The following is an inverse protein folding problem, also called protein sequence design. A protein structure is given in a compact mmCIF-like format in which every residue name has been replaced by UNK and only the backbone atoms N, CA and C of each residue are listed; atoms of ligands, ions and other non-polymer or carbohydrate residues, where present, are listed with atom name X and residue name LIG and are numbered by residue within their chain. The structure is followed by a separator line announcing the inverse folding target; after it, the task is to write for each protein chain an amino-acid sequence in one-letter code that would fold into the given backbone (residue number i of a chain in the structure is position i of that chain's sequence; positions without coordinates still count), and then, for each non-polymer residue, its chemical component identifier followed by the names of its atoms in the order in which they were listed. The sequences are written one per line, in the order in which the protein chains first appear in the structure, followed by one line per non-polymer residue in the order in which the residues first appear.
data_IF_269228843616
#
_entry.id   IF_269228843616
#
_cell.length_a   1.000
_cell.length_b   1.000
_cell.length_c   1.000
_cell.angle_alpha   90.00
_cell.angle_beta   90.00
_cell.angle_gamma   90.00
#
_symmetry.space_group_name_H-M   'P 1'
#
loop_
_entity.id
_entity.type
_entity.pdbx_description
1 polymer ?
#
# COMPACT_ATOMS: atom_id res chain seq x y z
N UNK A 1 -19.03 10.06 -10.43
CA UNK A 1 -18.61 9.08 -10.35
C UNK A 1 -17.26 8.81 -9.64
N UNK A 2 -16.41 8.76 -8.50
CA UNK A 2 -15.05 8.73 -7.87
C UNK A 2 -14.39 7.67 -7.89
N UNK A 3 -12.58 7.51 -8.33
CA UNK A 3 -11.83 6.57 -8.58
C UNK A 3 -10.49 7.35 -7.48
N UNK A 4 -10.15 6.33 -7.27
CA UNK A 4 -8.84 6.04 -6.33
C UNK A 4 -7.63 5.14 -7.12
N UNK A 5 -6.66 5.94 -7.41
CA UNK A 5 -5.70 5.52 -7.94
C UNK A 5 -4.29 5.25 -7.24
N UNK A 6 -4.51 3.79 -7.00
CA UNK A 6 -3.14 3.81 -6.12
C UNK A 6 -2.01 3.22 -6.90
N UNK A 7 -0.94 3.94 -6.36
CA UNK A 7 0.51 3.13 -6.67
C UNK A 7 1.35 3.16 -5.68
N UNK A 8 2.32 2.19 -5.36
CA UNK A 8 3.46 1.60 -4.32
C UNK A 8 4.32 2.65 -4.17
N UNK A 9 4.88 2.78 -2.85
CA UNK A 9 5.62 3.83 -2.61
C UNK A 9 6.98 3.33 -3.59
N UNK A 10 8.13 4.13 -4.01
CA UNK A 10 9.45 3.96 -4.40
C UNK A 10 9.94 2.85 -3.48
N UNK A 11 11.25 2.06 -4.67
CA UNK A 11 12.09 1.32 -3.62
C UNK A 11 12.64 1.48 -2.51
N UNK A 12 12.86 1.30 -1.48
CA UNK A 12 13.40 1.72 -0.04
C UNK A 12 14.79 0.74 0.08
N UNK A 13 16.08 0.83 1.11
CA UNK A 13 16.86 0.46 1.41
C UNK A 13 16.15 -1.07 1.87
N UNK A 14 15.25 -1.37 3.14
CA UNK A 14 14.75 -2.15 4.05
C UNK A 14 14.52 -3.33 2.75
N UNK A 15 13.92 -2.66 1.27
CA UNK A 15 13.20 -3.76 0.11
C UNK A 15 14.21 -3.77 -0.31
N UNK A 16 15.38 -3.01 -1.13
CA UNK A 16 16.58 -3.76 -0.94
C UNK A 16 16.86 -4.90 -0.63
N UNK A 17 17.06 -5.10 0.45
CA UNK A 17 17.66 -5.91 1.80
C UNK A 17 16.80 -6.90 2.13
N UNK A 18 15.70 -7.08 1.28
CA UNK A 18 15.05 -7.90 1.54
C UNK A 18 13.94 -8.09 2.99
N UNK A 19 13.73 -6.90 3.81
CA UNK A 19 13.34 -6.74 5.11
C UNK A 19 12.21 -6.60 5.24
N UNK A 20 11.08 -6.84 6.10
CA UNK A 20 9.45 -6.45 6.44
C UNK A 20 9.72 -5.18 7.39
N UNK A 21 8.86 -4.23 6.36
CA UNK A 21 8.88 -2.54 6.55
C UNK A 21 7.76 -2.45 6.54
N UNK A 22 7.08 -3.18 7.54
CA UNK A 22 5.73 -2.20 7.55
C UNK A 22 5.91 -0.54 8.58
N UNK A 23 5.76 -0.22 9.74
CA UNK A 23 5.59 1.28 10.80
C UNK A 23 7.11 1.73 10.00
N UNK A 24 8.34 0.90 10.33
CA UNK A 24 9.48 1.45 10.44
C UNK A 24 9.73 1.88 8.85
N UNK A 25 10.85 2.97 8.94
CA UNK A 25 10.92 3.75 7.60
C UNK A 25 12.24 3.65 7.52
N UNK A 26 12.74 3.87 6.17
CA UNK A 26 13.57 3.65 5.52
C UNK A 26 13.64 4.90 4.44
N UNK A 27 15.30 5.36 3.70
CA UNK A 27 15.36 6.28 2.98
C UNK A 27 15.00 5.36 1.42
N UNK A 28 14.53 6.13 0.41
CA UNK A 28 14.82 5.90 -1.03
C UNK A 28 15.86 4.82 -1.21
N UNK A 29 15.50 4.44 -2.30
CA UNK A 29 16.85 4.03 -3.08
C UNK A 29 17.26 5.06 -4.04
N UNK A 30 18.08 5.03 -4.86
CA UNK A 30 18.64 5.69 -6.25
C UNK A 30 17.41 5.54 -7.20
N UNK A 31 17.27 3.60 -7.30
CA UNK A 31 16.35 2.76 -8.39
C UNK A 31 14.77 3.53 -7.93
N UNK A 32 14.61 3.72 -6.58
CA UNK A 32 12.91 4.37 -5.94
C UNK A 32 12.76 5.71 -6.11
N UNK A 33 13.51 6.25 -6.34
CA UNK A 33 13.98 7.91 -7.03
C UNK A 33 13.22 7.88 -8.37
N UNK A 34 14.36 7.33 -9.02
CA UNK A 34 13.95 7.43 -10.58
C UNK A 34 12.81 6.54 -10.55
N UNK A 35 12.22 5.47 -10.01
CA UNK A 35 10.93 4.78 -10.14
C UNK A 35 9.90 5.65 -9.91
N UNK A 36 9.61 6.68 -9.01
CA UNK A 36 8.55 7.81 -8.55
C UNK A 36 9.12 8.85 -9.60
N UNK A 37 10.03 9.20 -10.07
CA UNK A 37 10.12 10.32 -11.60
C UNK A 37 8.97 9.64 -12.49
N UNK A 38 9.72 8.04 -12.82
CA UNK A 38 8.98 7.82 -13.72
C UNK A 38 7.50 7.50 -13.64
N UNK A 39 7.19 7.08 -12.77
CA UNK A 39 5.80 7.14 -12.55
C UNK A 39 5.04 8.60 -12.44
N UNK A 40 5.40 9.81 -11.95
CA UNK A 40 4.86 11.03 -12.18
C UNK A 40 4.65 11.36 -13.65
N UNK A 41 6.14 10.96 -14.30
CA UNK A 41 5.98 11.41 -15.76
C UNK A 41 5.11 10.59 -16.50
N UNK A 42 4.97 9.02 -16.57
CA UNK A 42 3.26 8.35 -17.07
C UNK A 42 2.06 9.03 -16.43
N UNK A 43 2.00 9.86 -15.39
CA UNK A 43 0.88 10.57 -14.86
C UNK A 43 0.55 11.80 -15.61
N UNK A 44 1.65 12.42 -15.87
CA UNK A 44 1.34 14.23 -16.29
C UNK A 44 0.39 14.19 -17.36
N UNK A 45 -0.15 13.76 -18.12
CA UNK A 45 -1.24 13.91 -18.53
C UNK A 45 -2.36 13.91 -17.43
N UNK A 46 -2.37 12.96 -16.66
CA UNK A 46 -3.55 12.56 -15.82
C UNK A 46 -4.14 13.81 -14.97
N UNK A 47 -5.26 14.28 -14.46
CA UNK A 47 -5.87 15.29 -13.44
C UNK A 47 -5.94 14.37 -12.36
N UNK A 48 -5.61 14.64 -10.88
CA UNK A 48 -6.02 14.55 -9.80
C UNK A 48 -6.49 15.93 -9.13
N UNK A 49 -7.74 15.46 -8.40
CA UNK A 49 -8.61 16.69 -7.20
C UNK A 49 -7.84 16.70 -5.98
N UNK A 50 -7.52 15.43 -5.91
CA UNK A 50 -6.75 14.82 -4.41
C UNK A 50 -5.27 14.19 -4.46
N UNK A 51 -4.06 14.64 -4.16
CA UNK A 51 -3.02 13.23 -4.15
C UNK A 51 -2.90 12.86 -2.45
N UNK A 52 -3.16 12.02 -2.19
CA UNK A 52 -3.06 11.27 -0.76
C UNK A 52 -1.90 10.03 -0.73
N UNK A 53 -1.39 9.87 0.58
CA UNK A 53 -0.30 8.99 0.77
C UNK A 53 -0.63 8.45 2.75
N UNK A 54 0.16 7.68 2.35
CA UNK A 54 0.47 7.49 4.15
C UNK A 54 1.22 8.36 4.75
N UNK A 55 1.10 8.72 5.83
CA UNK A 55 2.10 9.49 6.91
C UNK A 55 3.26 8.83 7.02
N UNK A 56 3.73 7.72 6.32
CA UNK A 56 5.28 7.40 6.37
C UNK A 56 6.21 7.78 5.67
N UNK A 57 6.98 8.28 5.55
CA UNK A 57 7.95 8.93 4.76
C UNK A 57 8.20 8.41 3.44
N UNK A 58 8.56 7.34 3.42
CA UNK A 58 8.63 6.29 1.86
C UNK A 58 7.50 6.96 0.99
N UNK A 59 6.27 7.02 1.87
CA UNK A 59 5.19 7.29 0.84
C UNK A 59 5.14 8.79 0.66
N UNK A 60 5.55 9.42 1.79
CA UNK A 60 5.03 11.29 1.37
C UNK A 60 6.24 11.51 0.42
N UNK A 61 7.89 11.08 0.70
CA UNK A 61 8.18 11.45 -0.18
C UNK A 61 8.37 10.78 -1.73
N UNK A 62 7.90 9.68 -1.76
CA UNK A 62 7.54 8.96 -3.39
C UNK A 62 6.12 9.98 -3.93
N UNK A 63 5.30 10.61 -3.00
CA UNK A 63 4.07 11.36 -3.65
C UNK A 63 4.74 12.95 -4.03
N UNK A 64 5.94 13.35 -3.07
CA UNK A 64 6.04 14.93 -3.58
C UNK A 64 6.90 14.45 -4.82
N UNK A 65 7.76 13.55 -5.11
CA UNK A 65 8.37 13.42 -6.32
C UNK A 65 7.41 13.49 -7.54
N UNK A 66 6.73 12.23 -7.44
CA UNK A 66 5.35 11.72 -8.57
C UNK A 66 4.51 13.56 -8.64
N UNK A 67 4.45 14.39 -7.50
CA UNK A 67 3.63 15.62 -7.58
C UNK A 67 4.88 16.93 -8.60
N UNK A 68 6.13 16.51 -8.01
CA UNK A 68 7.25 17.41 -9.01
C UNK A 68 7.21 17.19 -10.73
N UNK A 69 6.68 16.15 -10.91
CA UNK A 69 7.00 15.82 -12.35
C UNK A 69 5.63 16.53 -13.30
N UNK A 70 4.57 17.20 -12.91
CA UNK A 70 3.24 17.88 -13.42
C UNK A 70 3.23 18.95 -12.98
N UNK A 71 3.67 20.29 -14.05
CA UNK A 71 3.28 21.49 -13.68
C UNK A 71 1.61 21.80 -13.00
N UNK A 72 0.60 21.06 -13.80
CA UNK A 72 -0.95 21.49 -13.65
C UNK A 72 -1.12 20.90 -11.88
N UNK A 73 -0.50 20.06 -11.17
CA UNK A 73 -0.74 19.99 -9.93
C UNK A 73 -0.47 20.97 -9.33
N UNK A 74 0.21 22.16 -9.16
CA UNK A 74 0.47 23.16 -7.96
C UNK A 74 -0.47 23.37 -7.26
N UNK A 75 -1.67 23.45 -7.85
CA UNK A 75 -3.01 23.78 -7.07
C UNK A 75 -3.65 22.43 -6.54
N UNK A 76 -3.41 21.04 -6.66
CA UNK A 76 -3.82 20.13 -6.08
C UNK A 76 -3.77 20.02 -4.35
N UNK A 77 -4.57 19.54 -3.90
CA UNK A 77 -5.04 19.15 -2.73
C UNK A 77 -4.10 17.69 -2.27
N UNK A 78 -3.28 17.91 -1.26
CA UNK A 78 -2.30 17.12 -0.71
C UNK A 78 -2.85 16.22 1.19
N UNK A 79 -3.03 15.25 1.04
CA UNK A 79 -3.64 15.01 2.57
C UNK A 79 -3.01 13.48 2.42
N UNK A 80 -2.70 13.57 4.14
CA UNK A 80 -1.80 12.11 4.54
C UNK A 80 -2.47 11.40 6.00
N UNK A 81 -2.66 10.60 6.34
CA UNK A 81 -3.64 9.72 7.06
C UNK A 81 -2.67 7.94 7.17
N UNK A 82 -2.40 8.06 8.67
CA UNK A 82 -2.39 7.17 9.71
C UNK A 82 -2.91 5.29 8.99
N UNK A 83 -4.19 5.42 9.03
CA UNK A 83 -5.26 4.44 8.67
C UNK A 83 -4.46 3.94 7.37
N UNK A 84 -3.91 3.97 6.31
CA UNK A 84 -3.62 3.34 5.37
C UNK A 84 -1.92 3.35 5.33
N UNK A 85 -1.35 3.55 6.04
CA UNK A 85 0.30 3.12 6.68
C UNK A 85 0.07 1.07 6.59
N UNK A 86 1.24 0.89 6.20
CA UNK A 86 1.30 -0.45 6.07
C UNK A 86 1.52 -1.57 7.25
N UNK A 87 1.27 -2.70 7.28
CA UNK A 87 0.71 -3.65 7.87
C UNK A 87 2.23 -3.69 9.31
N UNK A 88 1.72 -3.34 10.38
CA UNK A 88 2.54 -3.37 11.27
C UNK A 88 3.08 -4.84 11.85
N UNK A 89 4.15 -4.56 11.89
CA UNK A 89 5.04 -6.27 12.24
C UNK A 89 5.38 -6.57 13.28
N UNK A 90 4.78 -5.33 14.28
CA UNK A 90 5.36 -5.10 15.57
C UNK A 90 7.57 -5.79 15.66
N UNK A 91 7.22 -6.59 16.84
CA UNK A 91 8.82 -7.11 17.15
C UNK A 91 9.32 -7.56 15.98
N UNK A 92 8.96 -7.81 15.03
CA UNK A 92 9.32 -7.71 13.49
C UNK A 92 9.66 -7.31 12.16
N UNK A 93 9.53 -6.14 13.00
CA UNK A 93 9.78 -5.00 12.00
C UNK A 93 11.66 -4.85 11.70
N UNK A 94 11.51 -4.64 10.60
CA UNK A 94 13.34 -4.87 9.78
C UNK A 94 13.53 -6.28 9.98
N UNK A 95 13.18 -7.37 10.19
CA UNK A 95 13.60 -8.53 10.34
C UNK A 95 13.49 -8.96 8.83
N UNK A 96 14.40 -9.79 8.26
CA UNK A 96 14.63 -10.10 7.02
C UNK A 96 13.13 -11.16 6.73
N UNK A 97 12.82 -10.57 5.59
CA UNK A 97 11.49 -11.78 5.39
C UNK A 97 11.54 -13.23 5.61
N UNK A 98 12.37 -13.78 5.10
CA UNK A 98 12.91 -15.43 5.80
C UNK A 98 12.19 -15.45 6.99
N UNK A 99 13.04 -14.56 7.91
CA UNK A 99 13.28 -14.94 9.17
C UNK A 99 12.11 -15.03 9.82
N UNK A 100 11.29 -13.32 9.71
CA UNK A 100 10.28 -12.50 10.15
C UNK A 100 9.00 -13.65 9.97
N UNK A 101 8.94 -14.18 8.32
CA UNK A 101 8.03 -15.17 7.81
C UNK A 101 7.99 -16.33 9.13
N UNK A 102 9.38 -16.67 8.97
CA UNK A 102 9.19 -18.18 9.74
C UNK A 102 8.92 -18.28 10.79
N UNK A 103 9.02 -17.26 12.17
CA UNK A 103 9.03 -17.40 13.10
C UNK A 103 7.50 -16.65 13.20
N UNK A 104 6.43 -16.02 12.11
CA UNK A 104 5.24 -15.60 12.41
C UNK A 104 4.70 -16.57 12.34
N UNK A 105 5.06 -17.78 10.78
CA UNK A 105 4.15 -18.67 10.21
C UNK A 105 4.88 -20.44 11.40
N UNK A 106 5.52 -19.86 12.53
CA UNK A 106 6.08 -21.25 12.66
C UNK A 106 6.36 -22.16 11.79
N UNK A 107 7.23 -22.05 10.75
CA UNK A 107 7.73 -22.71 9.47
C UNK A 107 8.21 -22.21 8.40
N UNK A 108 9.18 -22.43 8.05
CA UNK A 108 9.46 -22.31 6.73
C UNK A 108 9.25 -22.52 5.31
N UNK A 109 8.13 -22.89 5.51
CA UNK A 109 7.28 -23.28 4.11
C UNK A 109 7.30 -21.50 3.36
N UNK A 110 7.06 -20.49 3.87
CA UNK A 110 6.68 -19.22 2.87
C UNK A 110 8.17 -18.58 3.34
N UNK A 111 9.43 -17.92 2.43
CA UNK A 111 10.13 -17.63 2.44
C UNK A 111 9.41 -16.01 2.47
N UNK A 112 8.58 -15.75 1.82
CA UNK A 112 8.06 -14.31 1.85
C UNK A 112 6.67 -14.47 2.35
N UNK A 113 5.97 -13.26 2.68
CA UNK A 113 4.55 -13.00 2.45
C UNK A 113 3.82 -13.37 1.29
N UNK A 114 4.52 -12.91 0.56
CA UNK A 114 3.82 -13.18 -0.90
C UNK A 114 3.59 -14.60 -1.16
N UNK A 115 4.34 -15.84 -0.63
CA UNK A 115 4.36 -16.91 -1.21
C UNK A 115 2.89 -17.75 -0.25
N UNK A 116 2.86 -16.75 1.46
CA UNK A 116 1.99 -17.10 1.83
C UNK A 116 0.45 -16.74 1.33
N UNK A 117 0.45 -15.64 0.64
CA UNK A 117 -0.76 -15.12 -0.07
C UNK A 117 -1.04 -15.96 -1.42
N UNK A 118 -0.14 -16.18 -1.87
CA UNK A 118 -0.21 -17.26 -3.32
C UNK A 118 -0.81 -18.56 -2.76
N UNK A 119 -0.17 -19.15 -1.88
CA UNK A 119 -1.21 -20.49 -0.97
C UNK A 119 -2.49 -20.20 -0.35
N UNK A 120 -3.11 -19.03 -0.04
CA UNK A 120 -4.59 -18.81 0.06
C UNK A 120 -4.58 -18.11 1.52
N UNK A 121 -3.25 -17.82 2.09
CA UNK A 121 -3.58 -17.21 3.28
C UNK A 121 -4.34 -15.60 2.88
N UNK A 122 -4.93 -15.20 3.70
CA UNK A 122 -5.62 -13.75 3.75
C UNK A 122 -4.86 -13.18 4.43
N UNK A 123 -5.15 -11.43 4.49
CA UNK A 123 -4.59 -10.85 5.13
C UNK A 123 -5.20 -10.42 6.50
N UNK A 124 -5.86 -10.97 7.27
CA UNK A 124 -6.53 -11.16 8.21
C UNK A 124 -5.50 -12.31 9.17
N UNK A 125 -5.76 -13.40 8.68
CA UNK A 125 -4.94 -14.57 8.96
C UNK A 125 -3.13 -14.12 9.08
N UNK A 126 -2.57 -13.59 8.35
CA UNK A 126 -1.39 -13.22 8.11
C UNK A 126 -1.00 -12.29 9.60
N UNK A 127 -2.05 -11.37 9.48
CA UNK A 127 -2.14 -10.01 10.98
C UNK A 127 -1.66 -10.93 11.53
N UNK A 128 -3.20 -11.87 12.22
CA UNK A 128 -3.33 -12.71 13.38
C UNK A 128 -1.99 -13.46 13.77
N UNK A 129 -1.39 -14.00 12.59
CA UNK A 129 0.00 -14.67 12.64
C UNK A 129 1.10 -13.80 13.38
N UNK A 130 0.98 -12.99 12.64
CA UNK A 130 2.44 -12.00 13.40
C UNK A 130 1.77 -11.41 14.64
N UNK A 131 0.60 -10.93 15.26
CA UNK A 131 -0.26 -11.01 16.17
C UNK A 131 0.49 -11.62 17.27
N UNK A 132 0.36 -13.25 17.15
CA UNK A 132 0.34 -14.10 18.07
C UNK A 132 1.74 -14.47 18.30
N UNK A 133 2.49 -14.22 17.41
CA UNK A 133 4.41 -14.70 17.17
C UNK A 133 4.74 -13.72 18.22
N UNK A 134 4.41 -12.35 18.37
CA UNK A 134 4.63 -11.30 18.78
C UNK A 134 4.99 -11.20 19.92
N UNK A 135 6.21 -11.28 21.05
CA UNK A 135 6.49 -11.72 22.29
C UNK A 135 6.03 -9.49 22.67
N UNK A 136 6.37 -9.16 22.54
CA UNK A 136 5.53 -7.92 22.95
C UNK A 136 4.32 -7.64 22.56
N UNK A 137 3.80 -8.37 21.68
CA UNK A 137 1.99 -7.93 21.87
C UNK A 137 2.12 -6.52 20.62
N UNK A 138 2.68 -6.09 19.91
CA UNK A 138 2.93 -4.42 19.57
C UNK A 138 1.86 -5.05 18.02
N UNK A 139 2.59 -6.12 17.11
CA UNK A 139 1.75 -6.50 15.81
C UNK A 139 0.64 -6.34 15.49
N UNK A 140 0.20 -5.52 14.61
CA UNK A 140 -1.13 -5.39 14.40
C UNK A 140 -1.98 -7.08 14.16
N UNK A 141 -2.95 -7.23 14.42
CA UNK A 141 -4.16 -8.05 14.43
C UNK A 141 -4.82 -7.75 12.75
N UNK A 142 -4.86 -8.99 12.06
CA UNK A 142 -5.59 -9.05 10.56
C UNK A 142 -7.27 -8.01 10.32
N UNK A 143 -7.97 -8.11 11.87
CA UNK A 143 -9.05 -7.24 12.16
C UNK A 143 -8.41 -5.92 12.39
N UNK A 144 -7.08 -5.29 12.92
CA UNK A 144 -7.49 -4.15 13.22
C UNK A 144 -6.81 -3.33 11.89
N UNK A 145 -5.83 -4.14 10.49
CA UNK A 145 -5.10 -3.49 9.41
C UNK A 145 -6.74 -3.51 8.79
N UNK A 146 -7.49 -4.84 8.80
CA UNK A 146 -8.73 -4.26 7.31
C UNK A 146 -9.66 -2.88 8.04
N UNK A 147 -10.07 -3.24 9.19
CA UNK A 147 -10.87 -2.25 10.08
C UNK A 147 -9.87 -0.37 9.87
N UNK A 148 -8.27 -0.40 9.90
CA UNK A 148 -8.03 1.12 10.13
C UNK A 148 -8.25 1.40 7.89
N UNK A 149 -8.18 0.12 7.58
CA UNK A 149 -7.89 0.36 6.06
C UNK A 149 -9.18 0.85 5.41
N UNK A 150 -10.06 0.41 5.63
CA UNK A 150 -11.69 0.77 5.07
C UNK A 150 -12.16 2.32 5.96
N UNK A 151 -11.37 2.71 6.77
CA UNK A 151 -11.30 4.35 7.81
C UNK A 151 -10.99 4.55 6.49
N UNK A 152 -9.59 4.56 6.65
CA UNK A 152 -8.71 5.25 5.48
C UNK A 152 -9.03 5.59 4.04
N UNK A 153 -10.10 4.46 2.97
CA UNK A 153 -11.04 4.67 2.20
C UNK A 153 -11.94 5.41 2.48
N UNK A 154 -12.87 5.42 3.60
CA UNK A 154 -14.17 6.08 3.33
C UNK A 154 -13.69 7.74 3.90
N UNK A 155 -12.41 7.70 4.68
CA UNK A 155 -11.84 9.00 4.73
C UNK A 155 -11.66 9.96 3.27
N UNK A 156 -10.83 9.51 2.30
CA UNK A 156 -10.81 9.83 1.22
C UNK A 156 -12.38 9.73 0.42
N UNK A 157 -13.11 8.65 0.40
CA UNK A 157 -14.37 8.47 -0.45
C UNK A 157 -14.92 10.03 -0.01
N UNK A 158 -14.93 10.26 0.94
CA UNK A 158 -15.71 11.42 1.58
C UNK A 158 -15.21 13.09 1.70
N UNK A 159 -13.82 13.01 1.19
CA UNK A 159 -13.19 13.91 1.55
C UNK A 159 -13.69 15.18 -0.09
N UNK A 160 -13.97 15.87 0.42
CA UNK A 160 -14.67 16.84 -0.71
C UNK A 160 -15.49 16.35 -1.77
N UNK A 161 -15.53 17.31 -3.09
CA UNK A 161 -16.26 17.39 -3.94
C UNK A 161 -14.67 16.17 -4.92
N UNK A 162 -13.78 15.56 -4.48
CA UNK A 162 -12.93 14.76 -5.12
C UNK A 162 -13.03 14.19 -5.99
N UNK A 163 -13.03 13.60 -7.48
CA UNK A 163 -13.66 12.67 -8.53
C UNK A 163 -12.43 11.41 -8.14
N UNK A 164 -10.92 12.61 -9.34
CA UNK A 164 -10.10 11.61 -8.93
C UNK A 164 -8.82 12.04 -8.00
N UNK A 165 -9.10 10.53 -7.11
CA UNK A 165 -8.22 10.53 -6.14
C UNK A 165 -6.41 9.54 -6.67
N UNK A 166 -5.06 10.31 -6.15
CA UNK A 166 -4.12 9.35 -6.25
C UNK A 166 -3.66 8.81 -5.01
N UNK A 167 -3.55 7.59 -4.89
CA UNK A 167 -3.00 7.53 -3.04
C UNK A 167 -1.49 6.46 -3.50
N UNK A 168 -0.60 7.07 -2.52
CA UNK A 168 0.44 6.62 -2.50
C UNK A 168 0.47 5.45 -1.36
N UNK A 169 0.47 4.35 -1.58
CA UNK A 169 0.36 3.43 -0.86
C UNK A 169 1.45 2.39 -0.43
N UNK A 170 0.93 1.29 0.36
CA UNK A 170 1.92 0.02 0.66
C UNK A 170 1.76 -1.00 -0.28
N UNK A 171 2.41 -2.11 -0.18
CA UNK A 171 2.07 -3.61 -0.69
C UNK A 171 1.12 -4.10 -0.52
N UNK A 172 1.26 -4.67 0.74
CA UNK A 172 -0.06 -5.26 1.63
C UNK A 172 -1.27 -4.34 1.79
N UNK A 173 -0.82 -3.19 2.10
CA UNK A 173 -2.60 -2.41 1.66
C UNK A 173 -3.05 -2.36 0.48
N UNK A 174 -2.43 -2.42 -0.69
CA UNK A 174 -3.44 -2.00 -2.11
C UNK A 174 -3.93 -3.18 -2.19
N UNK A 175 -2.64 -4.39 -2.13
CA UNK A 175 -3.67 -5.88 -2.04
C UNK A 175 -4.70 -5.99 -1.17
N UNK A 176 -4.26 -5.94 0.14
CA UNK A 176 -5.44 -6.02 0.75
C UNK A 176 -6.74 -5.53 0.57
N UNK A 177 -6.92 -3.99 0.10
CA UNK A 177 -7.88 -3.20 -0.39
C UNK A 177 -8.71 -3.64 -2.00
N UNK A 178 -7.76 -4.36 -2.74
CA UNK A 178 -8.00 -4.99 -3.49
C UNK A 178 -8.92 -6.23 -3.57
N UNK A 179 -8.49 -6.98 -2.63
CA UNK A 179 -9.10 -8.59 -1.75
C UNK A 179 -10.11 -7.81 -1.64
N UNK A 180 -10.34 -6.66 -0.56
CA UNK A 180 -11.46 -6.61 0.34
C UNK A 180 -13.26 -5.87 -0.91
N UNK A 181 -12.39 -5.27 -1.48
CA UNK A 181 -13.51 -4.31 -2.75
C UNK A 181 -13.76 -5.54 -3.90
N UNK A 182 -12.59 -6.18 -3.58
CA UNK A 182 -12.64 -7.71 -5.15
C UNK A 182 -13.92 -8.17 -4.70
N UNK A 183 -14.20 -8.70 -4.06
CA UNK A 183 -15.14 -9.42 -2.91
C UNK A 183 -14.33 -11.00 -3.14
N UNK A 184 -13.06 -11.01 -3.20
CA UNK A 184 -12.29 -12.09 -3.49
C UNK A 184 -10.97 -12.09 -3.04
N UNK A 185 -10.07 -13.15 -2.34
CA UNK A 185 -9.01 -13.11 -2.05
C UNK A 185 -8.30 -13.70 -3.42
N UNK A 186 -7.27 -12.55 -3.96
CA UNK A 186 -6.41 -12.46 -4.83
C UNK A 186 -5.17 -13.28 -4.36
N UNK A 187 -5.01 -14.47 -5.39
CA UNK A 187 -3.66 -15.36 -5.10
C UNK A 187 -2.62 -14.68 -6.30
N UNK A 188 -2.45 -13.80 -5.39
CA UNK A 188 -1.41 -13.15 -6.72
C UNK A 188 -0.10 -12.68 -6.26
N UNK A 189 0.71 -12.26 -7.32
CA UNK A 189 1.77 -10.69 -6.69
C UNK A 189 1.21 -10.09 -5.84
N UNK A 190 2.18 -9.53 -4.99
CA UNK A 190 1.96 -8.15 -4.28
C UNK A 190 2.23 -6.76 -5.28
N UNK A 191 1.66 -5.80 -5.40
CA UNK A 191 1.93 -4.96 -6.46
C UNK A 191 2.98 -4.04 -6.61
N UNK A 192 3.50 -4.00 -7.66
CA UNK A 192 5.00 -3.69 -7.73
C UNK A 192 5.28 -2.24 -8.08
N UNK A 193 6.46 -2.17 -7.69
CA UNK A 193 6.69 -0.28 -7.68
C UNK A 193 6.17 0.50 -9.32
N UNK A 194 5.98 0.02 -9.97
CA UNK A 194 5.47 0.36 -11.48
C UNK A 194 4.67 0.07 -11.87
N UNK A 195 3.21 -0.23 -11.25
CA UNK A 195 2.05 -1.21 -11.12
C UNK A 195 0.61 0.17 -10.74
N UNK A 196 -0.34 0.64 -10.61
CA UNK A 196 -1.39 1.04 -10.61
C UNK A 196 -2.30 0.08 -10.44
N UNK A 197 -3.50 0.38 -9.40
CA UNK A 197 -4.52 -0.83 -8.75
C UNK A 197 -5.23 0.46 -8.48
N UNK A 198 -6.82 0.18 -9.14
CA UNK A 198 -8.12 1.28 -9.28
C UNK A 198 -9.05 0.33 -8.56
N UNK A 199 -9.18 1.72 -7.64
CA UNK A 199 -10.74 1.57 -7.16
C UNK A 199 -11.53 2.91 -7.85
N UNK A 200 -12.98 2.22 -7.82
CA UNK A 200 -14.52 2.66 -8.18
C UNK A 200 -14.88 3.02 -7.18
N UNK A 201 -15.63 3.92 -6.68
CA UNK A 201 -16.68 4.47 -6.45
C UNK A 201 -17.95 4.88 -6.80
N UNK A 202 -19.24 4.52 -6.89
CA UNK A 202 -20.25 4.90 -7.34
C UNK A 202 -20.92 5.38 -6.90
N UNK A 203 -22.46 6.28 -7.46
CA UNK A 203 -23.08 7.28 -6.81
C UNK A 203 -23.42 7.02 -5.28
N UNK A 204 -23.52 5.87 -4.97
CA UNK A 204 -23.78 5.18 -3.46
C UNK A 204 -23.26 5.32 -2.94
N UNK A 205 -21.30 5.12 -3.15
CA UNK A 205 -20.62 5.39 -2.16
C UNK A 205 -19.90 4.49 -2.10
N UNK A 206 -20.51 2.76 -3.22
CA UNK A 206 -20.00 2.09 -2.35
C UNK A 206 -18.68 1.38 -3.35
N UNK A 207 -18.04 1.34 -2.76
CA UNK A 207 -16.51 1.35 -3.15
C UNK A 207 -16.46 -0.36 -4.09
N UNK A 208 -15.64 -0.63 -5.24
CA UNK A 208 -15.03 -1.90 -5.86
C UNK A 208 -13.96 -1.83 -6.56
N UNK A 209 -13.14 -2.98 -6.18
CA UNK A 209 -12.37 -3.31 -7.77
C UNK A 209 -12.50 -2.89 -8.93
N UNK A 210 -11.68 -2.09 -9.77
CA UNK A 210 -11.59 -2.02 -10.98
C UNK A 210 -10.86 -2.89 -11.81
N UNK A 211 -9.94 -2.25 -11.86
CA UNK A 211 -8.31 -2.50 -12.07
C UNK A 211 -7.24 -3.39 -11.15
N UNK A 212 -6.19 -4.11 -11.47
CA UNK A 212 -5.70 -4.43 -9.98
C UNK A 212 -3.92 -4.69 -11.04
N UNK A 213 -3.13 -4.16 -10.39
CA UNK A 213 -1.41 -4.33 -10.60
C UNK A 213 -0.92 -3.99 -12.38
N UNK A 214 -2.04 -2.90 -12.97
CA UNK A 214 -1.34 -2.83 -14.33
C UNK A 214 -0.23 -1.83 -14.17
N UNK A 215 0.73 -2.55 -15.42
CA UNK A 215 1.81 -1.33 -15.56
C UNK A 215 1.94 -0.35 -15.88
N UNK A 216 2.35 0.81 -15.41
CA UNK A 216 2.62 1.63 -16.07
C UNK A 216 3.21 2.43 -17.08
N UNK A 217 5.06 1.84 -16.82
CA UNK A 217 5.77 1.86 -17.66
C UNK A 217 6.78 0.55 -17.93
#
# INVERSE_FOLDING_TARGET
MKKIYMVRHGRTYLNKYQRLQGWSDAPLTEEGIEGAHRMGKALKDQHFDLVASSDLKRAADTRKIIVSENDNWESTEMTQTADLRELFFGYYEAFHDTEGVAAAFKSTKYPRLVDAVKDGYTWQEIGDLFHAADPEGDAESGSEFESRLKRGIDYLVNHDESERILLVGHACVIHCLACIYGGKHLRTDLPKHNEMTVLNVDDNGQVSLEEFGRPMY
#
